data_IF_584671374320
#
_entry.id   IF_584671374320
#
_cell.length_a   1.000
_cell.length_b   1.000
_cell.length_c   1.000
_cell.angle_alpha   90.00
_cell.angle_beta   90.00
_cell.angle_gamma   90.00
#
_symmetry.space_group_name_H-M   'P 1'
#
loop_
_entity.id
_entity.type
_entity.pdbx_description
1 polymer ?
#
# COMPACT_ATOMS: atom_id res chain seq x y z
N UNK A 1 15.06 -4.64 -8.58
CA UNK A 1 14.26 -6.05 -7.91
C UNK A 1 13.05 -6.41 -8.22
N UNK A 2 12.58 -7.22 -8.78
CA UNK A 2 11.45 -7.40 -9.33
C UNK A 2 9.92 -7.51 -8.34
N UNK A 3 9.10 -7.01 -8.81
CA UNK A 3 7.78 -6.49 -7.51
C UNK A 3 7.23 -8.06 -6.94
N UNK A 4 7.23 -8.94 -7.75
CA UNK A 4 7.69 -10.37 -7.56
C UNK A 4 8.37 -11.00 -6.03
N UNK A 5 9.31 -10.41 -6.18
CA UNK A 5 10.30 -10.58 -5.12
C UNK A 5 10.32 -10.09 -3.90
N UNK A 6 9.40 -9.02 -4.18
CA UNK A 6 9.56 -8.15 -2.69
C UNK A 6 7.89 -8.24 -2.41
N UNK A 7 6.62 -8.89 -2.77
CA UNK A 7 5.63 -9.64 -2.42
C UNK A 7 5.88 -10.75 -1.88
N UNK A 8 6.38 -12.00 -2.44
CA UNK A 8 7.14 -13.33 -1.61
C UNK A 8 8.12 -12.80 -0.59
N UNK A 9 8.96 -12.03 -0.53
CA UNK A 9 9.72 -11.98 1.01
C UNK A 9 8.51 -11.50 2.52
N UNK A 10 7.53 -10.21 1.62
CA UNK A 10 6.20 -9.62 2.18
C UNK A 10 5.58 -10.91 2.80
N UNK A 11 5.58 -11.89 2.07
CA UNK A 11 4.60 -12.51 2.48
C UNK A 11 5.04 -13.79 3.96
N UNK A 12 6.60 -13.74 3.85
CA UNK A 12 6.53 -14.58 5.14
C UNK A 12 7.09 -13.92 6.27
N UNK A 13 7.37 -12.51 6.28
CA UNK A 13 7.01 -11.42 7.21
C UNK A 13 5.44 -10.91 7.49
N UNK A 14 5.74 -10.85 8.79
CA UNK A 14 3.91 -10.33 9.40
C UNK A 14 3.66 -8.91 8.67
N UNK A 15 3.83 -8.62 7.51
CA UNK A 15 3.79 -7.38 6.83
C UNK A 15 2.87 -7.25 6.02
N UNK A 16 1.91 -6.52 5.77
CA UNK A 16 0.66 -6.22 5.01
C UNK A 16 1.56 -5.15 3.89
N UNK A 17 1.07 -5.64 2.33
CA UNK A 17 1.38 -4.93 0.96
C UNK A 17 0.31 -5.26 0.04
N UNK A 18 0.12 -4.31 -0.75
CA UNK A 18 -0.63 -3.55 -1.62
C UNK A 18 -0.15 -3.20 -2.96
N UNK A 19 -0.22 -3.42 -3.94
CA UNK A 19 0.20 -3.06 -5.11
C UNK A 19 -1.14 -2.00 -6.00
N UNK A 20 -0.90 -1.07 -6.35
CA UNK A 20 -1.96 -0.01 -7.35
C UNK A 20 -1.78 -0.45 -8.64
N UNK A 21 -2.69 0.44 -9.59
CA UNK A 21 -2.51 0.72 -11.00
C UNK A 21 -2.18 2.08 -10.56
N UNK A 22 -2.29 2.73 -11.98
CA UNK A 22 -2.05 4.36 -12.13
C UNK A 22 -2.91 5.22 -11.51
N UNK A 23 -4.06 4.73 -11.37
CA UNK A 23 -5.76 5.63 -11.05
C UNK A 23 -5.75 4.87 -9.17
N UNK A 24 -4.46 4.45 -8.49
CA UNK A 24 -4.74 3.96 -7.07
C UNK A 24 -5.36 2.95 -7.13
N UNK A 25 -5.97 2.50 -7.73
CA UNK A 25 -6.83 0.48 -7.37
C UNK A 25 -5.65 0.10 -6.95
N UNK A 26 -6.39 -0.98 -6.02
CA UNK A 26 -5.67 -1.77 -5.97
C UNK A 26 -5.81 -3.22 -6.67
N UNK A 27 -4.66 -3.30 -7.31
CA UNK A 27 -4.30 -4.24 -8.15
C UNK A 27 -3.81 -6.28 -7.85
N UNK A 28 -3.32 -6.14 -6.89
CA UNK A 28 -2.90 -7.19 -6.06
C UNK A 28 -2.50 -6.88 -4.29
N UNK A 29 -2.68 -7.83 -3.35
CA UNK A 29 -2.61 -7.48 -1.98
C UNK A 29 -2.66 -8.87 -1.01
N UNK A 30 -2.07 -9.05 0.29
CA UNK A 30 -2.27 -10.15 0.52
C UNK A 30 -3.33 -10.02 1.77
N UNK A 31 -3.75 -11.15 2.49
CA UNK A 31 -4.45 -11.20 3.78
C UNK A 31 -3.93 -10.15 4.76
N UNK A 32 -2.50 -9.37 5.03
CA UNK A 32 -2.19 -9.19 6.67
C UNK A 32 -2.76 -7.47 5.73
N UNK A 33 -2.55 -7.05 4.51
CA UNK A 33 -3.34 -5.73 4.32
C UNK A 33 -4.67 -5.71 4.24
N UNK A 34 -5.43 -6.81 3.95
CA UNK A 34 -6.93 -6.65 4.15
C UNK A 34 -7.22 -6.48 5.46
N UNK A 35 -6.81 -7.43 6.37
CA UNK A 35 -7.03 -7.37 7.77
C UNK A 35 -6.32 -5.61 8.26
N UNK A 36 -5.63 -5.46 7.72
CA UNK A 36 -5.31 -3.48 8.11
C UNK A 36 -6.05 -2.61 7.65
N UNK A 37 -6.87 -2.69 6.46
CA UNK A 37 -7.89 -2.34 6.05
C UNK A 37 -9.53 -2.72 6.83
N UNK A 38 -9.50 -3.48 7.35
CA UNK A 38 -10.89 -4.00 8.04
C UNK A 38 -11.84 -4.38 7.02
N UNK A 39 -11.09 -4.94 5.89
CA UNK A 39 -11.88 -5.61 4.75
C UNK A 39 -12.71 -7.11 5.15
N UNK A 40 -13.79 -7.42 4.91
CA UNK A 40 -14.09 -8.58 4.98
C UNK A 40 -13.64 -9.28 3.56
N UNK A 41 -13.53 -10.68 4.22
CA UNK A 41 -13.27 -12.12 3.05
C UNK A 41 -14.60 -11.91 2.25
N UNK A 42 -13.71 -11.91 0.61
CA UNK A 42 -14.49 -11.76 -0.71
C UNK A 42 -15.05 -10.00 -0.73
N UNK A 43 -14.57 -9.42 0.11
CA UNK A 43 -15.08 -7.81 -0.48
C UNK A 43 -13.41 -7.31 -1.29
N UNK A 44 -14.10 -6.19 -2.20
CA UNK A 44 -12.77 -5.93 -2.95
C UNK A 44 -11.92 -5.03 -1.73
N UNK A 45 -10.68 -4.85 -1.66
CA UNK A 45 -9.78 -4.00 -1.07
C UNK A 45 -9.70 -2.30 -1.20
N UNK A 46 -9.70 -1.43 -0.31
CA UNK A 46 -10.12 -0.57 -0.56
C UNK A 46 -8.51 0.09 -1.13
N UNK A 47 -8.51 1.71 -1.49
CA UNK A 47 -7.51 2.03 -2.09
C UNK A 47 -6.86 2.40 -0.89
N UNK A 48 -5.56 2.84 -0.80
CA UNK A 48 -4.34 3.11 0.30
C UNK A 48 -5.10 4.37 1.28
N UNK A 49 -5.04 5.37 0.21
CA UNK A 49 -6.00 6.57 1.09
C UNK A 49 -7.14 6.40 1.87
N UNK A 50 -7.97 5.06 1.69
CA UNK A 50 -9.11 4.95 2.75
C UNK A 50 -8.65 3.80 3.61
N UNK A 51 -7.47 3.25 3.35
CA UNK A 51 -6.88 2.38 3.95
C UNK A 51 -6.07 2.66 5.67
N UNK A 52 -4.93 3.71 4.97
CA UNK A 52 -4.34 4.65 6.30
C UNK A 52 -4.43 5.83 6.25
N UNK A 53 -5.46 5.85 7.28
CA UNK A 53 -5.86 7.37 7.50
C UNK A 53 -4.86 8.30 8.52
N UNK A 54 -4.96 9.42 8.54
CA UNK A 54 -4.30 10.52 8.95
C UNK A 54 -3.20 11.58 7.59
N UNK A 55 -3.32 12.69 8.02
CA UNK A 55 -2.30 13.62 7.40
C UNK A 55 -1.14 13.07 6.90
N UNK A 56 -0.12 12.36 7.95
CA UNK A 56 1.07 11.94 7.38
C UNK A 56 0.83 10.97 6.21
N UNK A 57 -0.20 9.81 6.58
CA UNK A 57 -0.45 8.96 5.19
C UNK A 57 -0.80 9.60 3.82
N UNK A 58 -1.58 10.81 3.84
CA UNK A 58 -2.21 11.17 2.98
C UNK A 58 -0.86 12.17 2.28
N UNK A 59 0.04 12.59 2.61
CA UNK A 59 0.82 13.20 2.23
C UNK A 59 1.77 12.27 1.51
N UNK A 60 2.56 11.39 2.16
CA UNK A 60 3.29 10.14 1.77
C UNK A 60 2.33 9.57 0.55
N UNK A 61 1.34 9.44 0.62
CA UNK A 61 1.00 8.68 -0.67
C UNK A 61 0.45 9.52 -1.78
N UNK A 62 0.28 11.00 -1.68
CA UNK A 62 0.10 11.95 -2.85
C UNK A 62 1.69 12.32 -3.79
N UNK A 63 3.07 11.64 -2.57
CA UNK A 63 4.44 12.04 -2.87
C UNK A 63 4.49 10.69 -4.14
N UNK A 64 4.26 9.64 -3.44
CA UNK A 64 4.21 8.39 -4.04
C UNK A 64 3.45 8.55 -5.49
N UNK A 65 2.63 8.79 -5.08
CA UNK A 65 1.41 8.94 -6.35
C UNK A 65 2.19 9.97 -8.04
N UNK A 66 2.37 11.02 -7.22
CA UNK A 66 2.82 11.91 -7.76
C UNK A 66 4.37 11.28 -8.95
N UNK A 67 5.28 10.96 -8.30
CA UNK A 67 6.36 10.39 -8.53
C UNK A 67 5.76 9.26 -9.50
N UNK A 68 5.10 8.37 -9.18
CA UNK A 68 4.67 7.11 -9.91
C UNK A 68 3.84 7.84 -11.51
N UNK A 69 3.33 8.85 -11.33
CA UNK A 69 2.75 9.39 -12.67
C UNK A 69 3.86 10.40 -13.33
N UNK A 70 5.00 10.68 -12.93
CA UNK A 70 6.21 11.05 -13.49
C UNK A 70 6.95 9.73 -14.26
N UNK A 71 6.64 8.68 -13.72
CA UNK A 71 7.51 7.66 -14.19
C UNK A 71 8.82 7.63 -13.25
N UNK A 72 8.59 7.91 -12.01
CA UNK A 72 10.38 8.14 -11.49
C UNK A 72 9.77 7.04 -10.13
N UNK A 73 10.82 6.48 -9.64
CA UNK A 73 10.78 5.53 -8.69
C UNK A 73 11.17 6.27 -7.33
N UNK A 74 10.18 6.24 -6.58
CA UNK A 74 10.00 6.74 -5.21
C UNK A 74 9.49 5.59 -4.28
N UNK A 75 10.73 5.77 -3.28
CA UNK A 75 10.09 5.03 -1.86
C UNK A 75 10.16 5.85 -0.82
N UNK A 76 9.43 5.73 0.09
CA UNK A 76 9.12 6.29 1.62
C UNK A 76 9.05 5.20 2.52
N UNK A 77 9.64 5.35 3.77
CA UNK A 77 9.79 4.63 4.85
C UNK A 77 9.69 5.33 6.33
N UNK A 78 7.94 5.54 6.62
CA UNK A 78 7.72 6.38 7.39
C UNK A 78 7.36 5.34 8.91
N UNK A 79 7.37 6.24 9.92
CA UNK A 79 6.98 5.44 11.33
C UNK A 79 5.62 5.78 11.55
N UNK A 80 4.69 5.15 11.68
CA UNK A 80 3.62 5.76 11.67
C UNK A 80 3.10 5.41 13.68
N UNK A 81 3.61 6.89 14.05
CA UNK A 81 3.10 7.05 15.36
C UNK A 81 1.57 6.29 16.15
N UNK A 82 1.75 5.23 16.94
CA UNK A 82 0.69 4.94 17.77
C UNK A 82 -0.24 6.08 18.25
N UNK A 83 -1.20 5.91 17.22
CA UNK A 83 -2.15 6.93 18.02
C UNK A 83 -2.99 6.50 19.26
#
# INVERSE_FOLDING_TARGET
MSAWRISEAAARSHLGWAITNAQGAIVDCNEAYRRIAGVKAGDAPPQPELALPGEAAAGMLYRLARSAAAGQAHEETVELSAG
#
